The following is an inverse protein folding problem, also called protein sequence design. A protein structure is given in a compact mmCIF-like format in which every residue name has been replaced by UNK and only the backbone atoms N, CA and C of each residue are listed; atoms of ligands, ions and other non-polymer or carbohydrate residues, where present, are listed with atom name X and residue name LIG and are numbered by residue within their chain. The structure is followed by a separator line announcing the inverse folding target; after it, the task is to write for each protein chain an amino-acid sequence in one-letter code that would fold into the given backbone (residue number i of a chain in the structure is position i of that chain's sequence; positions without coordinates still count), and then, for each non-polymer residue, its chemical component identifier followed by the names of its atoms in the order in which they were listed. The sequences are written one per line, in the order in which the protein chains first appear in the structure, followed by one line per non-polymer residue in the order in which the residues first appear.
data_IF_921343328031
#
_entry.id   IF_921343328031
#
_cell.length_a   1.000
_cell.length_b   1.000
_cell.length_c   1.000
_cell.angle_alpha   90.00
_cell.angle_beta   90.00
_cell.angle_gamma   90.00
#
_symmetry.space_group_name_H-M   'P 1'
#
loop_
_entity.id
_entity.type
_entity.pdbx_description
1 polymer ?
#
# COMPACT_ATOMS: atom_id res chain seq x y z
N UNK A 1 -51.52 10.95 -15.76
CA UNK A 1 -51.60 9.87 -14.31
C UNK A 1 -50.46 9.29 -15.02
N UNK A 2 -49.98 8.58 -15.95
CA UNK A 2 -48.92 7.71 -16.84
C UNK A 2 -47.74 8.38 -16.72
N UNK A 3 -47.94 9.13 -17.03
CA UNK A 3 -46.11 10.10 -16.57
C UNK A 3 -46.04 9.98 -14.88
N UNK A 4 -46.37 10.30 -14.39
CA UNK A 4 -45.89 10.91 -12.50
C UNK A 4 -45.42 8.92 -12.40
N UNK A 5 -46.13 7.61 -13.21
CA UNK A 5 -46.00 6.90 -12.44
C UNK A 5 -44.93 6.49 -13.29
N UNK A 6 -44.28 6.63 -14.30
CA UNK A 6 -42.92 6.07 -15.27
C UNK A 6 -41.70 6.72 -13.90
N UNK A 7 -42.46 8.40 -13.88
CA UNK A 7 -41.27 8.99 -12.83
C UNK A 7 -40.69 7.81 -11.48
N UNK A 8 -42.09 7.60 -11.06
CA UNK A 8 -41.75 7.15 -9.63
C UNK A 8 -41.36 5.56 -10.04
N UNK A 9 -41.48 4.78 -11.09
CA UNK A 9 -40.82 3.40 -11.60
C UNK A 9 -39.16 3.67 -11.36
N UNK A 10 -38.87 4.62 -12.87
CA UNK A 10 -37.78 5.17 -12.95
C UNK A 10 -36.83 5.23 -11.54
N UNK A 11 -36.97 6.09 -11.09
CA UNK A 11 -36.72 6.96 -9.68
C UNK A 11 -36.64 6.03 -8.34
N UNK A 12 -37.40 4.67 -8.25
CA UNK A 12 -37.37 3.35 -7.55
C UNK A 12 -36.18 2.11 -8.26
N UNK A 13 -35.90 2.44 -9.70
CA UNK A 13 -35.50 1.80 -10.34
C UNK A 13 -33.63 2.21 -9.69
N UNK A 14 -34.09 3.30 -10.06
CA UNK A 14 -32.05 4.35 -10.00
C UNK A 14 -32.08 3.77 -8.11
N UNK A 15 -33.06 4.02 -7.17
CA UNK A 15 -32.83 4.13 -5.74
C UNK A 15 -32.39 2.35 -5.65
N UNK A 16 -32.61 1.36 -6.67
CA UNK A 16 -32.33 -0.03 -6.48
C UNK A 16 -30.55 -0.17 -6.63
N UNK A 17 -30.37 0.62 -7.74
CA UNK A 17 -29.26 0.61 -8.44
C UNK A 17 -28.51 1.36 -7.73
N UNK A 18 -28.45 2.45 -7.06
CA UNK A 18 -27.49 3.17 -6.22
C UNK A 18 -27.57 2.59 -4.54
N UNK A 19 -28.16 1.34 -4.78
CA UNK A 19 -27.65 0.70 -3.40
C UNK A 19 -25.97 -0.06 -3.34
N UNK A 20 -25.17 1.03 -3.48
CA UNK A 20 -23.97 0.67 -3.88
C UNK A 20 -23.42 -0.18 -2.31
N UNK A 21 -23.40 -1.49 -2.07
CA UNK A 21 -23.03 -1.84 -1.65
C UNK A 21 -21.96 -1.40 -0.78
N UNK A 22 -21.40 -1.08 0.47
CA UNK A 22 -20.40 -0.37 1.31
C UNK A 22 -19.65 -2.35 1.37
N UNK A 23 -19.03 -2.55 0.37
CA UNK A 23 -17.83 -3.18 0.37
C UNK A 23 -17.17 -2.38 0.96
N UNK A 24 -16.94 -2.02 2.17
CA UNK A 24 -15.61 -2.19 2.80
C UNK A 24 -14.86 -3.29 1.87
N UNK A 25 -13.55 -3.07 1.50
CA UNK A 25 -12.33 -3.33 0.96
C UNK A 25 -11.97 -4.58 2.65
N UNK A 26 -12.61 -5.56 2.57
CA UNK A 26 -12.14 -6.62 3.46
C UNK A 26 -10.84 -6.76 2.61
N UNK A 27 -9.70 -5.96 2.95
CA UNK A 27 -8.29 -6.52 2.19
C UNK A 27 -7.92 -8.59 1.93
N UNK A 28 -7.58 -9.26 0.81
CA UNK A 28 -7.67 -10.07 0.54
C UNK A 28 -7.71 -11.16 1.52
N UNK A 29 -7.59 -11.12 2.46
CA UNK A 29 -8.14 -12.24 3.51
C UNK A 29 -8.52 -12.22 4.17
N UNK A 30 -9.89 -12.86 4.79
CA UNK A 30 -10.70 -13.03 6.19
C UNK A 30 -10.30 -13.33 7.32
N UNK A 31 -9.09 -14.19 7.19
CA UNK A 31 -8.18 -14.59 8.23
C UNK A 31 -7.10 -14.34 8.03
N UNK A 32 -6.54 -13.44 8.10
CA UNK A 32 -5.16 -13.11 8.13
C UNK A 32 -4.03 -13.67 9.30
N UNK A 33 -3.12 -14.61 9.18
CA UNK A 33 -2.34 -14.75 10.73
C UNK A 33 -1.12 -14.10 9.36
N UNK A 34 -0.08 -13.20 10.87
CA UNK A 34 1.15 -12.89 10.07
C UNK A 34 2.29 -13.93 9.86
N UNK A 35 1.96 -14.93 10.98
CA UNK A 35 2.87 -16.15 10.77
C UNK A 35 2.97 -17.10 10.09
N UNK A 36 2.11 -16.73 8.98
CA UNK A 36 2.07 -17.61 8.04
C UNK A 36 2.46 -16.90 6.42
N UNK A 37 3.00 -15.31 7.00
CA UNK A 37 3.50 -14.71 5.74
C UNK A 37 4.75 -13.59 6.45
N UNK A 38 6.00 -14.89 6.91
CA UNK A 38 6.90 -14.14 7.55
C UNK A 38 8.01 -13.34 6.64
N UNK A 39 7.74 -13.28 5.75
CA UNK A 39 8.64 -12.59 4.72
C UNK A 39 8.32 -11.05 4.53
N UNK A 40 6.94 -10.87 4.55
CA UNK A 40 6.08 -9.31 4.61
C UNK A 40 7.21 -8.58 5.71
N UNK A 41 7.67 -7.08 5.01
CA UNK A 41 8.46 -6.40 5.85
C UNK A 41 7.71 -5.10 5.86
N UNK A 42 7.60 -4.07 7.29
CA UNK A 42 7.14 -2.70 6.43
C UNK A 42 8.60 -1.91 6.78
N UNK A 43 8.15 -0.91 5.70
CA UNK A 43 8.94 0.00 5.65
C UNK A 43 8.03 1.72 6.02
N UNK A 44 8.85 2.17 7.31
CA UNK A 44 9.09 3.50 7.15
C UNK A 44 9.64 4.41 7.03
N UNK A 45 9.13 5.47 6.47
CA UNK A 45 9.66 6.35 5.44
C UNK A 45 9.61 8.02 6.14
N UNK A 46 10.45 8.68 7.18
CA UNK A 46 10.38 9.97 7.63
C UNK A 46 10.61 11.02 6.61
N UNK A 47 9.45 12.16 6.02
CA UNK A 47 9.79 12.97 5.41
C UNK A 47 10.01 14.20 6.07
N UNK A 48 10.54 14.98 5.05
CA UNK A 48 11.10 16.44 5.74
C UNK A 48 10.15 17.07 6.39
N UNK A 49 8.41 16.82 6.58
CA UNK A 49 7.46 17.33 7.35
C UNK A 49 7.45 16.72 8.72
N UNK A 50 7.85 15.59 9.06
CA UNK A 50 7.85 15.03 9.94
C UNK A 50 6.91 14.10 9.83
N UNK A 51 6.14 13.57 8.78
CA UNK A 51 5.35 12.50 8.99
C UNK A 51 6.01 11.75 8.31
N UNK A 52 5.34 10.48 8.40
CA UNK A 52 5.48 9.00 8.14
C UNK A 52 4.94 8.21 6.92
N UNK A 53 5.74 7.98 6.18
CA UNK A 53 4.81 7.49 5.22
C UNK A 53 5.29 5.90 5.23
N UNK A 54 4.36 5.14 5.44
CA UNK A 54 4.31 3.63 5.09
C UNK A 54 4.30 2.80 3.83
N UNK A 55 5.54 2.14 3.77
CA UNK A 55 5.26 1.01 2.37
C UNK A 55 5.65 -0.60 2.94
N UNK A 56 5.38 -1.17 1.95
CA UNK A 56 5.75 -2.58 2.35
C UNK A 56 6.53 -3.20 1.35
N UNK A 57 7.32 -3.90 1.76
CA UNK A 57 8.14 -4.92 0.94
C UNK A 57 8.06 -6.70 1.08
N UNK A 58 8.94 -7.90 0.81
CA UNK A 58 9.28 -8.44 0.78
C UNK A 58 10.64 -8.87 1.15
N UNK A 59 11.16 -10.19 1.89
CA UNK A 59 12.26 -10.55 2.39
C UNK A 59 12.85 -11.86 1.58
N UNK A 60 13.87 -11.17 0.44
CA UNK A 60 13.82 -12.45 -0.37
C UNK A 60 14.94 -13.01 -0.39
N UNK A 61 15.69 -12.81 1.06
CA UNK A 61 17.02 -13.45 1.27
C UNK A 61 17.53 -12.18 2.69
N UNK A 62 18.18 -13.24 3.35
CA UNK A 62 18.07 -12.57 5.24
C UNK A 62 18.56 -11.09 5.08
N UNK A 63 19.30 -10.99 4.43
CA UNK A 63 19.57 -9.16 4.19
C UNK A 63 19.12 -8.19 3.04
N UNK A 64 18.10 -8.82 2.56
CA UNK A 64 17.23 -8.07 1.19
C UNK A 64 16.19 -8.28 1.14
N UNK A 65 15.55 -7.13 1.01
CA UNK A 65 13.98 -6.58 1.01
C UNK A 65 13.86 -6.02 -0.40
N UNK A 66 12.38 -6.62 -0.88
CA UNK A 66 12.33 -6.33 -2.42
C UNK A 66 11.11 -5.31 -1.80
N UNK A 67 10.91 -4.11 -2.37
CA UNK A 67 10.26 -3.00 -2.40
C UNK A 67 9.95 -2.60 -4.09
N UNK A 68 9.27 -1.57 -4.11
CA UNK A 68 8.35 -0.70 -5.00
C UNK A 68 10.04 0.30 -4.70
N UNK A 69 9.96 1.01 -5.96
CA UNK A 69 11.09 2.32 -5.92
C UNK A 69 10.83 3.02 -5.84
N UNK A 70 9.59 3.58 -5.69
CA UNK A 70 8.81 5.23 -5.33
C UNK A 70 8.92 5.08 -3.77
N UNK A 71 9.26 4.20 -3.22
CA UNK A 71 8.82 4.44 -1.33
C UNK A 71 10.36 4.44 -1.41
N UNK A 72 11.51 4.24 -2.24
CA UNK A 72 13.04 4.63 -1.08
C UNK A 72 13.58 5.34 -2.40
N UNK A 73 13.16 5.96 -3.48
CA UNK A 73 13.69 6.84 -4.69
C UNK A 73 13.77 8.32 -3.71
N UNK A 74 14.71 8.53 -4.04
CA UNK A 74 14.99 10.29 -3.49
C UNK A 74 14.80 10.34 -2.30
N UNK A 75 14.57 8.96 -0.88
CA UNK A 75 14.75 8.85 0.06
C UNK A 75 16.17 8.82 0.87
N UNK A 76 16.30 9.39 1.96
CA UNK A 76 18.03 9.63 2.21
C UNK A 76 17.71 8.25 3.22
N UNK A 77 19.05 7.23 3.64
CA UNK A 77 19.41 5.94 3.68
C UNK A 77 18.68 6.34 5.77
N UNK A 78 18.94 7.42 6.06
CA UNK A 78 18.52 7.61 7.63
C UNK A 78 17.10 8.01 7.98
N UNK A 79 16.48 8.07 6.80
CA UNK A 79 15.04 8.48 6.83
C UNK A 79 14.25 7.39 6.41
N UNK A 80 15.01 6.26 6.30
CA UNK A 80 13.97 5.42 5.86
C UNK A 80 14.88 3.78 7.26
N UNK A 81 13.29 3.51 7.64
CA UNK A 81 13.84 1.94 9.04
C UNK A 81 12.61 1.04 8.27
N UNK A 82 13.53 -0.04 7.93
CA UNK A 82 12.95 -1.53 7.85
C UNK A 82 12.22 -1.95 8.52
N UNK A 83 11.31 -2.54 9.23
CA UNK A 83 10.98 -3.91 10.45
C UNK A 83 10.42 -5.01 9.92
N UNK A 84 10.42 -6.15 10.31
CA UNK A 84 9.28 -6.91 10.33
C UNK A 84 8.09 -6.42 10.98
N UNK A 85 6.68 -6.59 10.49
CA UNK A 85 5.56 -6.12 11.75
C UNK A 85 5.51 -8.03 12.73
N UNK A 86 5.64 -8.65 12.99
CA UNK A 86 6.03 -9.94 13.51
C UNK A 86 6.92 -9.70 14.86
N UNK A 87 6.43 -9.40 15.97
CA UNK A 87 7.49 -9.04 16.98
C UNK A 87 8.99 -10.39 17.63
N UNK A 88 8.72 -11.60 17.21
CA UNK A 88 9.14 -12.38 17.03
C UNK A 88 10.61 -12.07 16.50
N UNK A 89 10.19 -12.07 15.24
CA UNK A 89 11.78 -12.43 14.59
C UNK A 89 12.30 -10.50 14.18
N UNK A 90 12.07 -9.39 15.07
CA UNK A 90 12.59 -8.04 15.23
C UNK A 90 14.03 -8.54 15.56
N UNK A 91 14.72 -9.36 16.20
CA UNK A 91 16.41 -9.38 16.69
C UNK A 91 16.59 -10.43 15.72
N UNK A 92 16.40 -10.88 14.87
CA UNK A 92 17.00 -12.13 13.87
C UNK A 92 17.27 -11.10 12.57
N UNK A 93 16.46 -10.27 12.43
CA UNK A 93 17.06 -9.68 10.99
C UNK A 93 17.89 -8.70 10.86
N UNK A 94 19.13 -8.87 10.50
CA UNK A 94 19.85 -7.30 10.07
C UNK A 94 19.47 -6.78 8.85
N UNK A 95 18.86 -5.53 8.80
CA UNK A 95 18.48 -5.42 7.18
C UNK A 95 20.14 -4.43 6.92
N UNK A 96 20.75 -4.68 5.68
CA UNK A 96 21.18 -3.90 5.50
C UNK A 96 21.03 -3.15 4.48
N UNK A 97 20.63 -2.12 4.49
CA UNK A 97 19.95 -1.01 3.32
C UNK A 97 21.00 -0.69 2.34
N UNK A 98 21.01 -1.47 1.10
CA UNK A 98 21.73 -1.05 0.13
C UNK A 98 20.40 -1.04 -1.09
N UNK A 99 20.05 0.40 -1.35
CA UNK A 99 19.11 0.83 -2.15
C UNK A 99 19.75 0.24 -3.82
N UNK A 100 19.01 -0.56 -4.23
CA UNK A 100 18.93 -0.94 -5.98
C UNK A 100 17.63 -0.36 -6.75
N UNK A 101 17.67 0.38 -7.95
CA UNK A 101 16.86 0.74 -8.39
C UNK A 101 17.06 0.33 -9.96
N UNK A 102 15.57 -0.36 -10.33
CA UNK A 102 15.59 -0.46 -11.97
C UNK A 102 16.53 0.76 -12.40
N UNK A 103 17.32 0.46 -13.59
CA UNK A 103 17.64 1.64 -14.47
C UNK A 103 16.78 2.44 -15.14
N UNK A 104 15.20 1.67 -15.26
CA UNK A 104 14.05 2.19 -16.27
C UNK A 104 13.05 2.63 -15.32
N UNK A 105 13.92 2.79 -14.23
CA UNK A 105 12.56 3.79 -12.96
C UNK A 105 12.57 5.05 -13.60
N UNK A 106 11.39 5.59 -13.98
CA UNK A 106 11.07 6.87 -13.79
C UNK A 106 10.09 7.05 -12.91
N UNK A 107 10.54 8.21 -11.72
CA UNK A 107 10.02 8.77 -10.81
C UNK A 107 8.18 9.30 -11.39
N UNK A 108 7.30 9.39 -10.62
CA UNK A 108 6.37 10.00 -11.41
C UNK A 108 6.00 11.76 -10.84
N UNK A 109 6.94 12.48 -10.23
CA UNK A 109 7.21 13.48 -10.07
C UNK A 109 7.90 14.33 -11.32
N UNK A 110 8.87 13.31 -11.83
CA UNK A 110 8.87 13.59 -13.19
C UNK A 110 8.06 13.78 -14.50
N UNK A 111 6.93 13.66 -14.19
CA UNK A 111 5.93 13.46 -15.04
C UNK A 111 5.07 14.46 -14.87
N UNK A 112 5.51 15.70 -14.43
CA UNK A 112 4.57 17.19 -14.17
C UNK A 112 4.83 17.40 -15.40
N UNK A 113 3.37 16.84 -16.29
CA UNK A 113 2.70 17.48 -17.76
C UNK A 113 3.10 19.27 -17.41
N UNK A 114 3.29 19.78 -18.30
CA UNK A 114 3.01 21.23 -18.38
C UNK A 114 2.09 21.89 -17.91
#
# INVERSE_FOLDING_TARGET
MQIFALIILLSFIVLNEFKSTKHVHKGLIDDFKLEDYPYVMCLKILLPNKRVETCTGSLVAELFVLTAAHCVYGKDKKDLKVNTPIPSLTNLIIIKLHIILSTNYISVNTLQLP
#
